data_IF_549628904118
#
_entry.id   IF_549628904118
#
_cell.length_a   1.000
_cell.length_b   1.000
_cell.length_c   1.000
_cell.angle_alpha   90.00
_cell.angle_beta   90.00
_cell.angle_gamma   90.00
#
_symmetry.space_group_name_H-M   'P 1'
#
loop_
_entity.id
_entity.type
_entity.pdbx_description
1 polymer ?
#
# COMPACT_ATOMS: atom_id res chain seq x y z
N UNK A 1 21.01 26.95 -18.16
CA UNK A 1 20.82 28.08 -16.97
C UNK A 1 19.54 27.56 -16.23
N UNK A 2 19.85 27.78 -14.95
CA UNK A 2 18.75 26.86 -13.67
C UNK A 2 18.03 27.90 -13.07
N UNK A 3 16.64 27.76 -12.82
CA UNK A 3 15.77 29.01 -12.34
C UNK A 3 14.75 28.18 -11.47
N UNK A 4 15.71 28.41 -10.08
CA UNK A 4 14.09 27.25 -8.78
C UNK A 4 13.47 28.41 -8.46
N UNK A 5 12.58 29.21 -9.22
CA UNK A 5 11.17 30.41 -9.48
C UNK A 5 10.43 29.43 -10.51
N UNK A 6 10.90 28.04 -11.24
CA UNK A 6 10.03 27.78 -12.42
C UNK A 6 8.27 26.82 -11.76
N UNK A 7 7.53 27.91 -11.73
CA UNK A 7 6.01 27.27 -11.24
C UNK A 7 5.64 25.82 -11.82
N UNK A 8 5.69 25.80 -12.86
CA UNK A 8 5.11 24.76 -14.06
C UNK A 8 5.98 23.82 -14.86
N UNK A 9 5.90 22.96 -15.21
CA UNK A 9 6.10 21.98 -16.13
C UNK A 9 4.81 21.48 -17.28
N UNK A 10 5.00 21.91 -18.49
CA UNK A 10 4.01 21.42 -19.62
C UNK A 10 4.44 20.30 -20.48
N UNK A 11 3.77 19.23 -20.54
CA UNK A 11 4.56 18.54 -21.38
C UNK A 11 3.08 18.17 -22.52
N UNK A 12 3.57 18.60 -23.47
CA UNK A 12 2.86 18.99 -24.74
C UNK A 12 2.97 17.45 -25.72
N UNK A 13 4.34 16.79 -25.87
CA UNK A 13 4.24 15.78 -25.97
C UNK A 13 4.99 14.56 -25.67
N UNK A 14 5.07 13.22 -26.34
CA UNK A 14 5.66 12.06 -25.29
C UNK A 14 7.45 12.65 -25.55
N UNK A 15 7.71 12.37 -24.01
CA UNK A 15 9.45 12.17 -24.26
C UNK A 15 9.77 10.49 -24.44
N UNK A 16 10.21 10.22 -25.40
CA UNK A 16 10.85 8.74 -25.52
C UNK A 16 11.74 8.49 -24.10
N UNK A 17 12.54 9.62 -23.29
CA UNK A 17 13.58 9.40 -22.22
C UNK A 17 12.73 9.37 -21.04
N UNK A 18 12.62 8.30 -20.37
CA UNK A 18 12.04 8.93 -19.00
C UNK A 18 13.01 9.66 -18.22
N UNK A 19 14.97 9.58 -17.93
CA UNK A 19 15.37 10.37 -17.90
C UNK A 19 15.59 11.51 -17.95
N UNK A 20 14.72 12.38 -19.30
CA UNK A 20 14.30 13.51 -19.25
C UNK A 20 13.10 14.03 -18.69
N UNK A 21 12.09 13.26 -18.25
CA UNK A 21 11.19 13.66 -17.17
C UNK A 21 11.12 14.04 -16.22
N UNK A 22 12.43 12.86 -15.85
CA UNK A 22 12.76 13.53 -14.21
C UNK A 22 13.65 14.49 -14.09
N UNK A 23 14.20 14.84 -14.99
CA UNK A 23 15.32 16.08 -15.14
C UNK A 23 14.49 17.31 -15.03
N UNK A 24 13.32 17.24 -16.08
CA UNK A 24 12.23 18.04 -16.11
C UNK A 24 11.83 18.67 -14.90
N UNK A 25 10.75 17.56 -14.24
CA UNK A 25 10.43 17.84 -13.30
C UNK A 25 11.09 18.16 -11.78
N UNK A 26 12.24 17.89 -11.74
CA UNK A 26 13.36 17.99 -10.86
C UNK A 26 14.05 19.47 -10.99
N UNK A 27 13.63 19.71 -11.75
CA UNK A 27 13.49 21.79 -11.93
C UNK A 27 12.33 22.22 -11.43
N UNK A 28 10.84 21.66 -11.46
CA UNK A 28 9.57 22.21 -10.86
C UNK A 28 9.37 22.38 -9.23
N UNK A 29 10.68 21.29 -9.35
CA UNK A 29 10.39 20.36 -7.68
C UNK A 29 11.55 21.68 -6.39
N UNK A 30 12.35 22.42 -7.26
CA UNK A 30 12.99 22.97 -6.12
C UNK A 30 11.76 23.75 -5.43
N UNK A 31 12.32 24.30 -4.20
CA UNK A 31 11.80 25.33 -3.37
C UNK A 31 12.34 26.28 -3.96
N UNK A 32 11.58 27.56 -3.54
CA UNK A 32 11.56 29.11 -3.56
C UNK A 32 10.90 30.09 -2.88
N UNK A 33 11.39 31.20 -2.15
CA UNK A 33 10.41 31.99 -1.70
C UNK A 33 8.94 32.34 -2.20
N UNK A 34 8.07 32.19 -1.68
CA UNK A 34 6.83 32.17 -1.66
C UNK A 34 6.19 31.49 -2.99
N UNK A 35 6.74 30.19 -3.39
CA UNK A 35 6.48 29.14 -3.94
C UNK A 35 5.55 27.87 -2.68
N UNK A 36 4.03 28.16 -2.47
CA UNK A 36 3.94 26.60 -2.13
C UNK A 36 3.81 25.04 -3.26
N UNK A 37 3.61 25.27 -4.35
CA UNK A 37 3.69 24.04 -5.14
C UNK A 37 4.04 24.12 -6.33
N UNK A 38 4.55 23.12 -6.96
CA UNK A 38 5.04 22.92 -8.29
C UNK A 38 4.47 21.74 -9.15
N UNK A 39 3.63 22.49 -9.94
CA UNK A 39 2.80 21.98 -10.72
C UNK A 39 3.20 21.04 -12.30
N UNK A 40 3.31 20.40 -12.38
CA UNK A 40 3.15 19.04 -14.08
C UNK A 40 1.91 18.89 -14.22
N UNK A 41 1.51 19.37 -15.74
CA UNK A 41 0.86 19.81 -16.12
C UNK A 41 0.67 18.79 -17.93
N UNK A 42 -0.39 18.15 -17.89
CA UNK A 42 -0.44 17.10 -18.94
C UNK A 42 -1.64 17.26 -19.81
N UNK A 43 -1.65 18.11 -20.38
CA UNK A 43 -2.77 18.49 -21.52
C UNK A 43 -3.00 17.15 -22.35
N UNK A 44 -4.16 16.32 -22.80
CA UNK A 44 -4.46 15.42 -23.19
C UNK A 44 -5.90 15.64 -24.20
N UNK A 45 -5.86 15.57 -25.65
CA UNK A 45 -6.77 15.90 -25.75
C UNK A 45 -7.11 14.43 -26.42
N UNK A 46 -8.87 14.14 -26.73
CA UNK A 46 -8.80 12.49 -27.07
C UNK A 46 -11.04 13.16 -27.92
N UNK A 47 -11.30 12.27 -28.56
CA UNK A 47 -12.49 12.26 -29.38
C UNK A 47 -13.62 11.65 -28.51
N UNK A 48 -15.01 12.17 -28.38
CA UNK A 48 -16.28 12.14 -28.09
C UNK A 48 -16.67 10.45 -28.63
N UNK A 49 -15.84 9.61 -29.73
CA UNK A 49 -16.56 8.94 -30.11
C UNK A 49 -16.10 7.57 -29.69
N UNK A 50 -15.06 7.64 -28.88
CA UNK A 50 -14.53 6.04 -28.27
C UNK A 50 -14.63 6.07 -26.63
N UNK A 51 -14.88 5.14 -26.25
CA UNK A 51 -15.12 4.62 -24.71
C UNK A 51 -13.80 4.83 -23.88
N UNK A 52 -13.85 5.36 -22.65
CA UNK A 52 -12.60 5.97 -22.22
C UNK A 52 -11.24 4.67 -22.04
N UNK A 53 -12.22 3.69 -21.12
CA UNK A 53 -10.96 2.63 -21.35
C UNK A 53 -10.64 1.98 -22.65
N UNK A 54 -10.94 2.55 -23.77
CA UNK A 54 -10.36 2.07 -25.14
C UNK A 54 -9.39 3.09 -25.30
N UNK A 55 -9.75 4.05 -25.42
CA UNK A 55 -8.88 5.59 -25.60
C UNK A 55 -7.44 5.78 -24.85
N UNK A 56 -7.91 5.26 -23.60
CA UNK A 56 -6.83 5.38 -22.39
C UNK A 56 -5.41 4.35 -22.56
N UNK A 57 -6.10 3.13 -23.49
CA UNK A 57 -5.08 2.12 -23.76
C UNK A 57 -4.63 1.91 -25.42
N UNK A 58 -4.91 2.50 -26.26
CA UNK A 58 -4.74 2.32 -27.70
C UNK A 58 -4.35 3.71 -28.26
N UNK A 59 -4.15 4.72 -27.30
CA UNK A 59 -3.71 6.19 -28.11
C UNK A 59 -2.42 6.57 -27.50
N UNK A 60 -1.73 7.24 -28.66
CA UNK A 60 -0.19 7.63 -28.18
C UNK A 60 -0.16 9.16 -27.34
N UNK A 61 -1.79 9.57 -27.34
CA UNK A 61 -1.90 10.89 -26.51
C UNK A 61 -1.84 10.77 -25.19
N UNK A 62 -2.26 9.24 -24.68
CA UNK A 62 -2.03 8.99 -23.03
C UNK A 62 -0.65 8.25 -22.81
N UNK A 63 0.38 8.15 -23.68
CA UNK A 63 1.55 7.49 -24.25
C UNK A 63 2.17 8.26 -23.23
N UNK A 64 2.08 9.71 -22.73
CA UNK A 64 2.68 10.66 -22.26
C UNK A 64 2.61 10.86 -20.41
N UNK A 65 1.02 10.40 -20.38
CA UNK A 65 0.57 10.25 -18.77
C UNK A 65 1.06 9.16 -18.27
N UNK A 66 1.22 8.25 -18.70
CA UNK A 66 1.67 6.95 -17.92
C UNK A 66 2.98 6.68 -18.33
N UNK A 67 4.22 7.38 -19.04
CA UNK A 67 5.28 7.63 -18.93
C UNK A 67 5.85 8.75 -18.18
N UNK A 68 5.29 9.70 -17.77
CA UNK A 68 5.63 10.80 -16.60
C UNK A 68 4.84 10.49 -14.95
N UNK A 69 4.00 9.59 -14.88
CA UNK A 69 3.30 8.96 -14.04
C UNK A 69 4.50 7.62 -13.19
N UNK A 70 4.89 7.35 -14.52
CA UNK A 70 5.92 5.75 -14.06
C UNK A 70 7.47 6.52 -13.81
N UNK A 71 7.75 7.54 -14.34
CA UNK A 71 8.62 8.19 -14.21
C UNK A 71 9.14 8.51 -12.79
N UNK A 72 7.44 9.42 -12.10
CA UNK A 72 7.47 10.16 -11.07
C UNK A 72 7.41 8.89 -9.84
N UNK A 73 6.86 8.12 -10.39
CA UNK A 73 6.27 7.12 -9.16
C UNK A 73 8.56 6.51 -9.01
N UNK A 74 8.69 6.45 -9.73
CA UNK A 74 9.89 5.99 -9.39
C UNK A 74 11.03 6.61 -8.52
N UNK A 75 10.52 7.84 -8.07
CA UNK A 75 11.52 8.63 -7.75
C UNK A 75 11.03 9.26 -6.49
N UNK A 76 9.66 9.58 -6.41
CA UNK A 76 8.65 9.68 -5.18
C UNK A 76 7.71 8.90 -4.93
N UNK A 77 8.30 8.52 -3.39
CA UNK A 77 7.51 7.57 -2.83
C UNK A 77 6.25 8.68 -1.99
N UNK A 78 5.89 9.93 -1.79
CA UNK A 78 5.06 10.28 -1.57
C UNK A 78 3.65 9.94 -2.66
N UNK A 79 4.28 10.15 -4.44
CA UNK A 79 3.53 9.74 -5.32
C UNK A 79 2.97 8.50 -5.36
N UNK A 80 4.12 7.31 -4.97
CA UNK A 80 3.59 6.10 -4.70
C UNK A 80 2.18 5.80 -3.95
N UNK A 81 2.32 6.37 -2.41
CA UNK A 81 1.29 5.83 -1.36
C UNK A 81 -0.26 7.01 -1.77
N UNK A 82 0.10 8.29 -2.51
CA UNK A 82 -1.07 8.51 -3.43
C UNK A 82 -1.84 7.58 -4.49
N UNK A 83 -0.80 7.15 -5.21
CA UNK A 83 -1.56 5.90 -6.33
C UNK A 83 -2.08 4.81 -5.53
N UNK A 84 -1.67 4.00 -4.23
CA UNK A 84 -2.32 3.44 -3.72
C UNK A 84 -3.39 3.07 -3.14
N UNK A 85 -3.66 4.70 -2.47
CA UNK A 85 -4.89 5.57 -1.80
C UNK A 85 -6.02 5.80 -3.11
N UNK A 86 -6.03 5.71 -3.91
CA UNK A 86 -6.51 6.01 -5.00
C UNK A 86 -7.22 4.76 -5.05
N UNK A 87 -6.22 3.56 -5.39
CA UNK A 87 -7.15 1.88 -5.26
C UNK A 87 -7.92 1.38 -4.56
N UNK A 88 -7.82 1.78 -3.24
CA UNK A 88 -8.29 1.23 -1.87
C UNK A 88 -9.58 2.59 -1.49
N UNK A 89 -9.40 3.94 -1.46
CA UNK A 89 -10.51 4.14 -0.78
C UNK A 89 -11.33 4.87 -2.40
N UNK A 90 -11.07 4.68 -3.45
CA UNK A 90 -11.72 5.26 -4.61
C UNK A 90 -11.93 6.39 -4.23
N UNK A 91 -11.55 7.52 -3.65
CA UNK A 91 -11.05 8.81 -3.12
C UNK A 91 -9.99 9.53 -4.02
N UNK A 92 -11.02 10.95 -4.64
CA UNK A 92 -9.54 11.52 -5.45
C UNK A 92 -8.62 11.76 -4.91
N UNK A 93 -7.06 12.04 -5.50
CA UNK A 93 -6.06 12.88 -4.95
C UNK A 93 -6.04 14.08 -5.01
N UNK A 94 -6.00 15.05 -4.26
CA UNK A 94 -5.30 16.14 -4.05
C UNK A 94 -3.64 16.53 -4.48
N UNK A 95 -3.28 15.36 -5.41
CA UNK A 95 -2.00 15.65 -5.51
C UNK A 95 -2.16 14.95 -6.99
N UNK A 96 -2.80 14.44 -7.64
CA UNK A 96 -3.40 14.07 -8.81
C UNK A 96 -4.98 14.81 -9.40
N UNK A 97 -4.59 15.69 -10.09
CA UNK A 97 -5.99 16.26 -10.48
C UNK A 97 -6.24 15.90 -11.56
N UNK A 98 -7.60 15.22 -12.22
CA UNK A 98 -8.39 14.99 -13.77
C UNK A 98 -9.00 15.83 -13.49
N UNK A 99 -8.75 17.61 -14.83
CA UNK A 99 -9.39 18.20 -14.99
C UNK A 99 -10.24 18.13 -16.42
N UNK A 100 -11.74 18.07 -16.52
CA UNK A 100 -12.48 18.44 -17.61
C UNK A 100 -12.24 19.56 -18.23
N UNK A 101 -11.57 19.88 -19.49
CA UNK A 101 -12.27 21.03 -19.69
C UNK A 101 -13.34 21.20 -20.71
N UNK A 102 -14.39 22.09 -20.55
CA UNK A 102 -15.51 22.68 -21.24
C UNK A 102 -15.07 23.78 -22.17
N UNK A 103 -14.86 23.06 -23.25
CA UNK A 103 -14.96 24.78 -23.87
C UNK A 103 -16.33 25.65 -24.31
N UNK A 104 -16.67 26.71 -24.50
CA UNK A 104 -17.59 26.99 -24.63
C UNK A 104 -17.89 27.15 -26.12
N UNK A 105 -19.01 26.65 -26.21
CA UNK A 105 -19.47 26.34 -27.56
C UNK A 105 -19.12 27.58 -28.86
N UNK A 106 -17.94 26.87 -29.58
CA UNK A 106 -17.85 27.95 -30.74
C UNK A 106 -19.82 27.83 -31.75
N UNK A 107 -19.76 29.44 -32.10
CA UNK A 107 -21.21 29.15 -32.59
C UNK A 107 -21.67 28.66 -33.75
N UNK A 108 -20.95 27.97 -34.21
CA UNK A 108 -20.84 27.42 -35.90
C UNK A 108 -20.18 26.33 -36.31
N UNK A 109 -21.60 25.43 -35.37
CA UNK A 109 -22.15 23.33 -36.25
C UNK A 109 -22.15 23.18 -35.39
N UNK A 110 -23.45 22.63 -35.57
CA UNK A 110 -24.41 22.10 -34.62
C UNK A 110 -24.38 20.46 -34.03
N UNK A 111 -22.99 20.28 -33.81
CA UNK A 111 -22.39 19.51 -33.35
C UNK A 111 -22.41 19.40 -31.57
N UNK A 112 -22.90 18.38 -30.85
CA UNK A 112 -22.39 18.47 -29.40
C UNK A 112 -21.08 18.07 -29.29
N UNK A 113 -19.93 19.17 -29.19
CA UNK A 113 -18.36 19.00 -29.01
C UNK A 113 -18.13 18.76 -27.58
N UNK A 114 -18.87 18.89 -26.77
CA UNK A 114 -18.45 19.03 -25.44
C UNK A 114 -18.81 18.03 -24.79
N UNK A 115 -17.72 17.81 -23.87
CA UNK A 115 -18.10 16.86 -22.25
C UNK A 115 -19.22 17.45 -21.25
N UNK A 116 -20.19 16.66 -21.11
CA UNK A 116 -21.11 17.14 -19.97
C UNK A 116 -20.50 16.77 -18.88
N UNK A 117 -21.03 17.10 -17.61
CA UNK A 117 -20.47 16.72 -16.40
C UNK A 117 -20.25 15.21 -16.13
N UNK A 118 -21.65 14.03 -16.64
CA UNK A 118 -21.74 13.05 -16.59
C UNK A 118 -20.65 12.46 -17.42
N UNK A 119 -20.07 12.21 -18.67
CA UNK A 119 -19.32 12.03 -19.69
C UNK A 119 -17.76 12.55 -18.39
N UNK A 120 -17.55 14.08 -17.88
CA UNK A 120 -16.23 14.20 -17.34
C UNK A 120 -15.88 13.19 -16.20
N UNK A 121 -17.09 13.16 -15.60
CA UNK A 121 -16.73 11.83 -14.21
C UNK A 121 -16.93 10.75 -15.03
N UNK A 122 -17.00 10.38 -15.92
CA UNK A 122 -16.79 8.79 -16.47
C UNK A 122 -15.43 8.73 -16.73
N UNK A 123 -14.79 9.55 -17.20
CA UNK A 123 -13.52 9.75 -17.65
C UNK A 123 -12.46 9.61 -16.65
N UNK A 124 -12.91 10.45 -15.87
CA UNK A 124 -12.21 10.90 -14.55
C UNK A 124 -11.80 9.61 -13.28
N UNK A 125 -13.48 9.02 -13.51
CA UNK A 125 -13.12 7.40 -13.06
C UNK A 125 -12.38 6.17 -13.87
N UNK A 126 -12.55 6.60 -15.14
CA UNK A 126 -11.77 5.88 -16.07
C UNK A 126 -10.07 5.97 -15.84
N UNK A 127 -9.82 7.04 -15.89
CA UNK A 127 -8.57 7.61 -16.09
C UNK A 127 -7.80 7.32 -14.59
N UNK A 128 -8.35 7.46 -13.59
CA UNK A 128 -8.04 7.00 -11.62
C UNK A 128 -7.87 5.31 -11.81
N UNK A 129 -8.94 4.37 -12.24
CA UNK A 129 -8.73 3.15 -12.44
C UNK A 129 -7.81 3.04 -13.45
N UNK A 130 -7.36 3.44 -14.16
CA UNK A 130 -6.04 3.08 -15.85
C UNK A 130 -4.87 3.65 -14.38
N UNK A 131 -5.11 4.68 -13.88
CA UNK A 131 -3.64 4.46 -12.65
C UNK A 131 -3.26 3.78 -12.21
N UNK A 132 -4.17 3.33 -11.63
CA UNK A 132 -4.51 1.99 -10.63
C UNK A 132 -3.61 1.20 -11.37
N UNK A 133 -3.95 0.33 -12.58
CA UNK A 133 -3.65 -0.73 -13.06
C UNK A 133 -2.53 -0.57 -13.89
N UNK A 134 -1.70 0.39 -14.15
CA UNK A 134 -0.45 0.88 -15.26
C UNK A 134 0.37 1.14 -13.98
N UNK A 135 0.01 1.91 -13.07
CA UNK A 135 1.44 2.42 -12.23
C UNK A 135 1.00 2.35 -10.73
N UNK A 136 -0.16 0.95 -10.21
CA UNK A 136 0.57 0.59 -9.14
C UNK A 136 0.90 -0.53 -9.09
N UNK A 137 1.15 -0.63 -7.49
CA UNK A 137 2.72 -1.24 -7.26
C UNK A 137 2.13 -2.92 -7.24
N UNK A 138 2.68 -3.94 -8.47
CA UNK A 138 1.97 -5.32 -8.05
C UNK A 138 3.80 -5.53 -6.72
N UNK A 139 2.82 -5.29 -6.51
CA UNK A 139 3.91 -6.42 -5.01
C UNK A 139 3.78 -7.24 -4.77
N UNK A 140 5.05 -8.27 -4.74
CA UNK A 140 4.60 -9.71 -4.47
C UNK A 140 4.79 -10.26 -3.37
N UNK A 141 3.05 -10.54 -2.53
CA UNK A 141 3.68 -11.23 -1.51
C UNK A 141 3.59 -12.58 -1.18
N UNK A 142 3.33 -13.20 -2.62
CA UNK A 142 3.89 -14.97 -3.05
C UNK A 142 5.44 -14.90 -2.70
N UNK A 143 6.41 -13.88 -2.74
CA UNK A 143 7.76 -13.57 -2.33
C UNK A 143 7.97 -13.86 -1.21
N UNK A 144 7.48 -12.99 -0.08
CA UNK A 144 7.02 -13.55 1.15
C UNK A 144 6.63 -14.70 2.03
N UNK A 145 5.74 -14.97 1.34
CA UNK A 145 4.86 -16.12 1.67
C UNK A 145 5.93 -17.60 1.83
N UNK A 146 7.22 -17.51 1.10
CA UNK A 146 8.13 -18.48 1.21
C UNK A 146 9.06 -18.03 2.95
N UNK A 147 9.22 -16.72 2.78
CA UNK A 147 10.24 -16.58 4.00
C UNK A 147 9.32 -16.38 5.46
N UNK A 148 8.32 -16.17 5.07
CA UNK A 148 7.19 -16.57 6.23
C UNK A 148 6.89 -18.17 6.90
N UNK A 149 6.52 -18.57 6.10
CA UNK A 149 6.66 -20.09 5.94
C UNK A 149 8.24 -20.42 6.66
N UNK A 150 9.37 -20.18 6.53
CA UNK A 150 10.17 -20.62 7.00
C UNK A 150 10.93 -20.27 8.07
N UNK A 151 10.37 -18.91 8.49
CA UNK A 151 10.59 -18.10 9.80
C UNK A 151 9.34 -18.56 10.76
N UNK A 152 8.70 -19.37 10.48
CA UNK A 152 7.71 -20.13 11.21
C UNK A 152 7.92 -21.15 11.85
N UNK A 153 8.64 -21.81 11.13
CA UNK A 153 9.15 -23.37 11.26
C UNK A 153 10.61 -22.94 12.07
N UNK A 154 11.13 -22.10 12.19
CA UNK A 154 12.66 -21.73 13.07
C UNK A 154 12.12 -21.37 14.57
N UNK A 155 11.17 -19.90 14.43
CA UNK A 155 10.33 -19.96 15.34
C UNK A 155 9.77 -20.99 16.30
N UNK A 156 9.22 -21.99 15.73
CA UNK A 156 8.56 -22.76 16.21
C UNK A 156 9.56 -23.84 17.02
N UNK A 157 10.67 -24.41 16.19
CA UNK A 157 11.61 -25.05 16.48
C UNK A 157 12.49 -24.69 17.57
N UNK A 158 12.80 -23.51 17.93
CA UNK A 158 13.21 -21.89 18.68
C UNK A 158 12.42 -22.40 20.31
N UNK A 159 10.63 -22.33 19.89
CA UNK A 159 10.14 -22.19 21.32
C UNK A 159 10.02 -23.77 21.80
N UNK A 160 9.98 -24.60 20.72
CA UNK A 160 10.24 -25.82 21.55
C UNK A 160 11.73 -26.18 22.26
N UNK A 161 12.74 -25.71 21.92
CA UNK A 161 13.70 -25.56 22.19
C UNK A 161 14.33 -25.15 23.35
N UNK A 162 13.48 -23.58 23.90
CA UNK A 162 13.22 -22.64 24.80
C UNK A 162 12.18 -23.82 26.08
N UNK A 163 11.35 -24.52 25.31
CA UNK A 163 10.45 -25.19 26.62
C UNK A 163 10.64 -26.32 27.20
N UNK A 164 11.68 -27.03 26.25
CA UNK A 164 12.64 -28.17 26.35
C UNK A 164 13.96 -27.77 27.23
N UNK A 165 14.37 -26.82 27.27
CA UNK A 165 15.92 -26.39 27.84
C UNK A 165 15.60 -26.86 29.47
N UNK A 166 16.90 -27.33 30.20
CA UNK A 166 16.77 -27.96 31.54
C UNK A 166 16.62 -26.13 32.44
N UNK A 167 16.39 -25.42 31.76
CA UNK A 167 15.36 -24.15 32.81
C UNK A 167 13.80 -24.39 32.74
N UNK A 168 13.65 -24.68 34.15
CA UNK A 168 12.34 -24.79 34.23
C UNK A 168 11.19 -23.67 33.62
N UNK A 169 11.50 -22.22 34.03
CA UNK A 169 10.78 -21.46 33.75
C UNK A 169 10.21 -21.37 32.37
N UNK A 170 10.56 -21.28 31.03
CA UNK A 170 10.20 -21.01 30.69
C UNK A 170 8.51 -21.91 29.92
N UNK A 171 9.14 -23.67 30.72
CA UNK A 171 8.23 -24.61 30.50
C UNK A 171 7.05 -24.14 31.66
N UNK A 172 7.27 -23.77 32.69
CA UNK A 172 6.07 -23.32 33.72
C UNK A 172 5.16 -22.11 33.10
N UNK A 173 5.83 -21.08 32.31
CA UNK A 173 5.13 -20.48 31.87
C UNK A 173 4.40 -20.79 30.51
N UNK A 174 4.65 -21.51 29.77
CA UNK A 174 3.99 -22.18 28.41
C UNK A 174 3.18 -23.08 29.45
N UNK A 175 2.78 -23.35 30.29
CA UNK A 175 2.27 -24.84 30.72
C UNK A 175 0.68 -23.83 30.98
N UNK A 176 1.04 -22.92 31.80
CA UNK A 176 0.07 -21.97 32.40
C UNK A 176 -0.59 -20.87 31.26
N UNK A 177 0.05 -20.94 30.21
CA UNK A 177 -0.34 -20.52 28.76
C UNK A 177 -1.48 -21.70 27.96
N UNK A 178 -0.86 -22.94 28.25
CA UNK A 178 -1.50 -23.70 27.43
C UNK A 178 -3.30 -23.99 28.38
N UNK A 179 -2.81 -23.80 29.52
CA UNK A 179 -4.05 -24.07 30.40
C UNK A 179 -4.97 -22.69 30.33
N UNK A 180 -4.72 -21.85 30.20
CA UNK A 180 -5.35 -20.53 29.84
C UNK A 180 -5.87 -20.62 28.54
N UNK A 181 -5.50 -20.83 27.33
CA UNK A 181 -6.27 -21.87 25.93
C UNK A 181 -6.89 -22.44 25.82
N UNK A 182 -6.92 -23.49 26.95
CA UNK A 182 -7.72 -24.65 26.98
C UNK A 182 -9.31 -24.04 27.22
N UNK A 183 -9.25 -23.26 28.51
CA UNK A 183 -10.30 -23.00 29.66
C UNK A 183 -11.07 -21.31 28.87
N UNK A 184 -10.69 -20.92 27.80
CA UNK A 184 -10.62 -20.05 27.42
C UNK A 184 -11.79 -20.33 25.43
N UNK A 185 -10.45 -21.04 24.85
CA UNK A 185 -11.06 -21.62 23.19
C UNK A 185 -11.45 -22.90 23.52
N UNK A 186 -10.16 -24.15 23.92
CA UNK A 186 -10.56 -25.76 23.02
C UNK A 186 -9.70 -26.57 24.11
N UNK A 187 -10.50 -27.09 25.15
CA UNK A 187 -9.87 -28.20 25.91
C UNK A 187 -9.07 -28.80 25.20
N UNK A 188 -9.38 -29.35 24.29
CA UNK A 188 -8.58 -30.20 23.43
C UNK A 188 -7.36 -29.98 22.54
N UNK A 189 -6.82 -28.47 22.56
CA UNK A 189 -5.67 -27.74 22.26
C UNK A 189 -4.39 -28.34 22.73
N UNK A 190 -3.64 -28.60 22.14
CA UNK A 190 -2.41 -29.41 22.21
C UNK A 190 -1.37 -28.98 22.22
N UNK A 191 0.01 -29.06 23.06
CA UNK A 191 1.05 -28.21 22.72
C UNK A 191 1.74 -27.91 21.70
N UNK A 192 2.11 -28.73 20.78
CA UNK A 192 1.76 -28.84 19.63
C UNK A 192 1.06 -27.52 18.84
N UNK A 193 -0.23 -27.28 19.02
CA UNK A 193 -0.95 -26.22 18.41
C UNK A 193 -0.87 -25.22 18.98
N UNK A 194 -0.57 -24.86 20.55
CA UNK A 194 -0.17 -23.41 21.11
C UNK A 194 1.18 -23.75 20.92
N UNK A 195 2.12 -23.69 20.21
CA UNK A 195 3.49 -23.24 19.62
C UNK A 195 3.08 -22.55 18.57
N UNK A 196 2.38 -23.59 17.46
CA UNK A 196 2.01 -22.96 16.23
C UNK A 196 0.96 -21.71 16.62
N UNK A 197 0.14 -21.15 17.19
CA UNK A 197 -0.60 -20.56 17.57
C UNK A 197 0.39 -19.15 18.01
N UNK A 198 1.41 -19.29 18.85
CA UNK A 198 2.42 -18.44 19.59
C UNK A 198 3.10 -17.95 18.05
N UNK A 199 3.75 -18.93 16.93
CA UNK A 199 4.67 -18.03 15.85
C UNK A 199 3.16 -17.80 15.43
N UNK A 200 2.10 -18.17 14.50
CA UNK A 200 1.24 -17.06 14.01
C UNK A 200 0.58 -16.20 14.47
N UNK A 201 1.03 -15.80 16.07
CA UNK A 201 0.80 -14.46 16.75
C UNK A 201 1.86 -13.66 16.24
N UNK A 202 3.05 -14.18 16.56
CA UNK A 202 4.53 -12.94 16.02
C UNK A 202 4.23 -12.50 15.08
N UNK A 203 3.78 -13.26 13.97
CA UNK A 203 4.02 -12.87 12.09
C UNK A 203 3.45 -12.21 12.58
N UNK A 204 1.81 -12.68 12.50
CA UNK A 204 0.66 -11.25 12.32
C UNK A 204 0.33 -10.27 12.83
N UNK A 205 0.82 -10.07 14.44
CA UNK A 205 0.67 -8.95 15.09
C UNK A 205 1.43 -7.66 14.58
N UNK A 206 2.55 -7.51 13.30
CA UNK A 206 2.84 -6.74 13.41
C UNK A 206 1.89 -6.18 11.72
N UNK A 207 1.62 -7.18 11.19
CA UNK A 207 0.65 -6.80 10.32
C UNK A 207 -0.93 -6.28 10.73
N UNK A 208 -1.48 -6.36 11.52
CA UNK A 208 -2.35 -6.20 12.17
C UNK A 208 -2.14 -4.63 12.51
N UNK A 209 -1.14 -4.56 13.53
CA UNK A 209 -0.68 -2.97 14.14
C UNK A 209 -0.58 -1.89 13.07
N UNK A 210 0.22 -2.56 11.45
CA UNK A 210 0.16 -1.78 10.88
C UNK A 210 -1.06 -1.43 9.77
N UNK A 211 -2.20 -2.24 10.07
CA UNK A 211 -3.79 -2.13 9.26
C UNK A 211 -4.26 -1.50 10.62
N UNK A 212 -4.18 -1.56 11.47
CA UNK A 212 -5.11 -0.86 12.60
C UNK A 212 -4.38 0.21 13.15
N UNK A 213 -3.63 1.15 12.58
CA UNK A 213 -3.40 2.70 13.01
C UNK A 213 -3.85 2.77 14.46
N UNK A 214 -3.32 2.92 15.84
CA UNK A 214 -3.68 3.05 17.33
C UNK A 214 -3.61 2.20 17.90
N UNK A 215 -3.19 0.41 17.70
CA UNK A 215 -2.81 -0.95 18.40
C UNK A 215 -4.16 -1.13 19.11
N UNK A 216 -5.27 -1.05 18.61
CA UNK A 216 -6.15 -0.76 19.57
C UNK A 216 -6.68 -3.11 19.16
N UNK A 217 -6.14 -3.40 18.17
CA UNK A 217 -6.29 -5.03 18.05
C UNK A 217 -5.93 -5.69 19.18
N UNK A 218 -4.30 -5.78 19.89
CA UNK A 218 -3.99 -6.42 20.94
C UNK A 218 -4.40 -5.80 22.02
N UNK A 219 -4.66 -4.81 21.88
CA UNK A 219 -5.12 -4.00 23.28
C UNK A 219 -6.80 -4.72 24.01
N UNK A 220 -7.69 -5.12 22.66
CA UNK A 220 -9.08 -5.30 22.89
C UNK A 220 -9.23 -6.90 22.32
N UNK A 221 -8.35 -7.42 21.93
CA UNK A 221 -8.34 -9.10 22.04
C UNK A 221 -7.85 -10.01 22.99
N UNK A 222 -8.93 -10.25 23.76
CA UNK A 222 -8.30 -11.17 25.51
C UNK A 222 -7.17 -12.18 24.77
N UNK A 223 -7.11 -12.89 23.68
CA UNK A 223 -6.63 -14.12 23.33
C UNK A 223 -5.23 -13.42 22.92
N UNK A 224 -5.23 -12.17 22.22
CA UNK A 224 -4.23 -11.48 21.94
C UNK A 224 -3.20 -11.22 22.98
N UNK A 225 -3.78 -10.56 23.88
CA UNK A 225 -3.13 -10.11 25.01
C UNK A 225 -2.75 -11.64 26.20
N UNK A 226 -3.21 -12.93 26.46
CA UNK A 226 -2.37 -13.82 26.73
C UNK A 226 -1.35 -14.17 25.86
N UNK A 227 -1.72 -14.25 24.81
CA UNK A 227 -0.31 -14.41 23.55
C UNK A 227 0.73 -13.43 23.67
N UNK A 228 0.33 -12.42 23.98
CA UNK A 228 1.39 -11.10 24.44
C UNK A 228 2.34 -10.87 25.63
N UNK A 229 1.52 -11.53 26.50
CA UNK A 229 2.14 -11.68 27.90
C UNK A 229 3.13 -12.61 28.47
N UNK A 230 2.38 -14.28 27.65
CA UNK A 230 2.96 -15.23 27.36
C UNK A 230 5.02 -14.99 26.59
N UNK A 231 4.83 -13.87 25.15
CA UNK A 231 6.03 -14.06 24.74
C UNK A 231 6.88 -13.21 25.74
N UNK A 232 6.40 -12.13 25.71
CA UNK A 232 6.75 -10.93 27.19
C UNK A 232 7.97 -11.96 27.96
N UNK A 233 6.99 -12.84 28.71
CA UNK A 233 7.92 -13.85 30.14
C UNK A 233 8.77 -14.63 28.90
N UNK A 234 8.78 -15.22 28.01
CA UNK A 234 9.54 -15.96 27.36
C UNK A 234 11.13 -15.06 26.47
N UNK A 235 10.55 -13.53 26.12
CA UNK A 235 11.70 -12.42 25.49
C UNK A 235 12.45 -12.11 26.22
N UNK A 236 12.76 -12.78 27.67
CA UNK A 236 14.27 -12.50 27.98
C UNK A 236 15.00 -13.19 27.20
N UNK A 237 15.27 -13.85 26.32
CA UNK A 237 15.81 -14.42 25.30
C UNK A 237 15.56 -14.81 23.92
N UNK A 238 15.53 -13.03 23.34
CA UNK A 238 16.22 -12.93 22.11
C UNK A 238 14.82 -13.72 20.59
N UNK A 239 14.14 -13.56 21.04
CA UNK A 239 12.81 -13.72 19.56
C UNK A 239 12.77 -12.73 18.73
N UNK A 240 13.18 -11.38 18.93
CA UNK A 240 13.06 -10.44 17.96
C UNK A 240 14.06 -10.81 17.09
N UNK A 241 15.50 -11.42 16.55
CA UNK A 241 15.95 -11.63 15.75
C UNK A 241 15.70 -11.85 15.00
N UNK A 242 14.51 -12.82 14.81
CA UNK A 242 14.40 -13.56 13.36
C UNK A 242 13.07 -12.29 12.40
N UNK A 243 12.45 -11.87 13.35
CA UNK A 243 11.07 -10.57 12.49
C UNK A 243 12.30 -9.57 12.18
N UNK A 244 13.24 -9.52 12.28
CA UNK A 244 14.23 -8.58 11.20
C UNK A 244 13.95 -8.80 9.63
N UNK A 245 14.14 -9.91 9.54
CA UNK A 245 13.95 -10.68 7.98
C UNK A 245 12.75 -10.21 6.92
N UNK A 246 11.83 -10.19 8.40
CA UNK A 246 10.34 -9.45 7.67
C UNK A 246 9.81 -8.20 7.64
N UNK A 247 11.49 -7.32 8.32
CA UNK A 247 11.16 -5.47 8.38
C UNK A 247 10.60 -4.91 7.18
N UNK A 248 10.92 -5.36 6.36
CA UNK A 248 10.67 -5.12 4.80
C UNK A 248 9.42 -5.55 4.30
N UNK A 249 9.02 -6.44 4.81
CA UNK A 249 7.48 -7.12 4.56
C UNK A 249 6.52 -6.01 5.29
N UNK A 250 6.97 -5.64 6.70
CA UNK A 250 6.06 -5.10 7.59
C UNK A 250 5.82 -3.39 6.96
N UNK A 251 7.28 -3.03 6.59
CA UNK A 251 7.51 -1.91 6.16
C UNK A 251 6.11 -1.56 4.59
N UNK A 252 6.15 -2.61 3.78
CA UNK A 252 5.49 -2.71 2.65
C UNK A 252 3.91 -2.85 3.41
N UNK A 253 3.67 -3.02 3.98
CA UNK A 253 2.05 -3.54 4.79
C UNK A 253 1.72 -2.13 5.59
N UNK A 254 2.73 -1.53 6.14
CA UNK A 254 2.58 -0.08 6.97
C UNK A 254 2.24 0.79 5.53
N UNK A 255 3.42 0.64 4.73
CA UNK A 255 2.96 1.99 3.51
C UNK A 255 2.14 1.32 2.49
N UNK A 256 1.27 0.16 2.07
CA UNK A 256 0.01 -0.25 2.05
C UNK A 256 -1.25 0.45 2.60
N UNK A 257 -0.97 -0.20 3.88
CA UNK A 257 -2.13 0.50 4.82
C UNK A 257 -2.72 2.56 5.49
N UNK A 258 -1.27 2.66 4.59
CA UNK A 258 -0.84 4.18 4.69
C UNK A 258 -2.35 5.11 4.56
N UNK A 259 -2.68 5.60 4.90
CA UNK A 259 -4.23 6.51 4.21
C UNK A 259 -5.19 6.12 3.91
N UNK A 260 -5.73 4.56 4.30
CA UNK A 260 -6.59 4.00 4.63
C UNK A 260 -7.48 4.16 5.58
N UNK A 261 -8.25 5.28 5.44
CA UNK A 261 -9.54 5.67 6.31
C UNK A 261 -11.01 5.10 6.56
N UNK A 262 -11.38 3.93 5.96
CA UNK A 262 -12.03 3.15 6.21
C UNK A 262 -12.25 1.25 5.90
N UNK A 263 -13.34 0.99 6.38
CA UNK A 263 -13.05 -0.75 6.69
C UNK A 263 -12.80 -1.76 5.47
N UNK A 264 -13.42 -0.89 4.03
CA UNK A 264 -13.57 -2.02 3.25
C UNK A 264 -12.12 -1.90 2.53
N UNK A 265 -11.37 -1.11 2.24
CA UNK A 265 -10.14 -0.97 1.61
C UNK A 265 -8.73 -1.88 2.80
N UNK A 266 -9.75 -1.63 4.13
CA UNK A 266 -8.85 -2.75 5.15
C UNK A 266 -8.81 -4.22 4.90
N UNK A 267 -9.95 -4.80 4.48
CA UNK A 267 -10.73 -6.16 4.26
C UNK A 267 -9.90 -6.03 2.97
N UNK A 268 -9.90 -5.08 1.87
CA UNK A 268 -9.32 -5.58 0.96
C UNK A 268 -7.57 -6.09 0.97
N UNK A 269 -6.82 -5.31 1.95
CA UNK A 269 -5.71 -5.90 1.93
C UNK A 269 -5.24 -7.47 2.89
N UNK A 270 -6.24 -7.26 3.74
CA UNK A 270 -6.62 -9.03 4.37
C UNK A 270 -6.95 -9.83 3.41
N UNK A 271 -7.65 -9.56 2.61
CA UNK A 271 -8.10 -10.43 1.91
C UNK A 271 -6.85 -11.15 0.84
N UNK A 272 -6.10 -9.31 -0.13
CA UNK A 272 -4.89 -9.77 -0.70
C UNK A 272 -3.94 -10.56 0.32
N UNK A 273 -3.71 -10.27 1.66
CA UNK A 273 -2.28 -11.06 2.26
C UNK A 273 -3.20 -12.49 2.28
N UNK A 274 -4.21 -12.61 2.09
CA UNK A 274 -4.61 -14.49 2.47
C UNK A 274 -4.71 -15.38 1.55
N UNK A 275 -5.43 -14.60 0.32
CA UNK A 275 -4.55 -15.09 -0.83
C UNK A 275 -3.60 -15.08 -1.78
N UNK A 276 -2.58 -14.85 -0.89
CA UNK A 276 -1.04 -15.04 -1.69
C UNK A 276 -0.21 -15.25 -0.64
#
# INVERSE_FOLDING_TARGET
MDVPSLDAVIFLNPRDSVIDVVQSVGRVMRKSPGKEYGYIILPIATTWDMEPEEALDNNENFRVVWTVLQALRAHDERLNAEINKIELNKKESDRIQVIGLKETPLPKQGLPLTFDDQDIGQWKEAIYARIVKKCGTKRYWESWSNDVATIAQTQISRIKGLISSPDPHPRTVFNEFLESLRSTINPDIGQEEAIEMLSQHIITKPVFDALFAGGSFVQNNPVSQSLQKVLIELEGRSLEVETKELEGFYDDVRERASGIDNAEGRQKIVVELYDK
#
